data_IF_044360436834
#
_entry.id   IF_044360436834
#
_cell.length_a   1.000
_cell.length_b   1.000
_cell.length_c   1.000
_cell.angle_alpha   90.00
_cell.angle_beta   90.00
_cell.angle_gamma   90.00
#
_symmetry.space_group_name_H-M   'P 1'
#
loop_
_entity.id
_entity.type
_entity.pdbx_description
1 polymer ?
#
# COMPACT_ATOMS: atom_id res chain seq x y z
N UNK A 1 3.18 -73.34 63.48
CA UNK A 1 3.92 -72.66 62.82
C UNK A 1 3.60 -71.50 61.71
N UNK A 2 3.61 -70.14 61.60
CA UNK A 2 3.49 -69.47 61.36
C UNK A 2 2.46 -68.57 60.75
N UNK A 3 1.72 -67.25 61.07
CA UNK A 3 2.37 -65.81 61.47
C UNK A 3 2.78 -65.45 60.49
N UNK A 4 1.15 -64.68 60.23
CA UNK A 4 1.09 -62.74 59.36
C UNK A 4 2.41 -62.81 57.89
N UNK A 5 1.96 -61.54 57.37
CA UNK A 5 1.80 -60.13 57.96
C UNK A 5 0.98 -59.80 56.66
N UNK A 6 -0.01 -58.78 56.69
CA UNK A 6 -0.98 -58.13 55.51
C UNK A 6 -0.07 -57.09 54.75
N UNK A 7 -0.71 -57.43 53.32
CA UNK A 7 0.27 -56.31 52.21
C UNK A 7 0.11 -54.81 52.75
N UNK A 8 1.75 -53.86 52.96
CA UNK A 8 1.23 -52.88 52.55
C UNK A 8 1.12 -52.26 51.19
N UNK A 9 0.17 -51.48 51.73
CA UNK A 9 -0.29 -50.03 50.52
C UNK A 9 0.96 -49.81 50.08
N UNK A 10 1.82 -50.00 48.70
CA UNK A 10 2.76 -48.87 48.29
C UNK A 10 2.02 -47.98 48.25
N UNK A 11 2.54 -46.42 49.10
CA UNK A 11 2.49 -45.48 48.12
C UNK A 11 2.99 -45.00 47.15
N UNK A 12 2.59 -44.15 45.91
CA UNK A 12 3.41 -43.59 44.93
C UNK A 12 4.42 -42.80 45.06
N UNK A 13 5.56 -42.69 44.79
CA UNK A 13 6.43 -41.43 44.44
C UNK A 13 5.82 -40.20 44.51
N UNK A 14 6.29 -39.15 44.81
CA UNK A 14 5.61 -37.74 44.31
C UNK A 14 6.51 -37.56 42.65
N UNK A 15 5.46 -37.39 42.32
CA UNK A 15 5.94 -36.83 40.63
C UNK A 15 6.80 -35.28 41.06
N UNK A 16 7.74 -35.10 40.20
CA UNK A 16 8.47 -33.68 40.35
C UNK A 16 7.48 -32.99 39.41
N UNK A 17 7.30 -31.99 40.34
CA UNK A 17 6.06 -31.07 39.88
C UNK A 17 6.79 -30.11 38.61
N UNK A 18 5.52 -30.12 37.41
CA UNK A 18 5.44 -30.22 36.33
C UNK A 18 5.84 -28.16 36.36
N UNK A 19 6.99 -27.81 36.31
CA UNK A 19 7.52 -26.90 35.58
C UNK A 19 6.93 -26.22 34.28
N UNK A 20 6.01 -25.10 34.66
CA UNK A 20 4.91 -24.76 33.25
C UNK A 20 6.13 -23.91 32.77
N UNK A 21 6.07 -24.72 31.27
CA UNK A 21 6.89 -24.04 30.65
C UNK A 21 6.34 -22.87 29.74
N UNK A 22 5.36 -22.34 30.24
CA UNK A 22 5.01 -21.31 29.65
C UNK A 22 5.13 -20.08 30.49
N UNK A 23 5.72 -20.19 31.67
CA UNK A 23 6.45 -18.95 32.93
C UNK A 23 7.75 -18.80 32.30
N UNK A 24 8.17 -19.66 31.86
CA UNK A 24 9.84 -19.02 31.48
C UNK A 24 9.91 -18.70 29.96
N UNK A 25 8.63 -19.17 29.21
CA UNK A 25 8.52 -18.52 27.80
C UNK A 25 8.24 -17.14 27.61
N UNK A 26 6.59 -16.99 28.51
CA UNK A 26 6.56 -15.66 29.21
C UNK A 26 7.78 -14.43 29.89
N UNK A 27 8.67 -14.55 30.70
CA UNK A 27 9.46 -13.65 31.29
C UNK A 27 10.99 -13.46 30.25
N UNK A 28 11.03 -14.60 29.29
CA UNK A 28 12.06 -14.45 28.22
C UNK A 28 11.81 -13.26 27.30
N UNK A 29 10.15 -13.40 26.76
CA UNK A 29 9.55 -12.24 25.78
C UNK A 29 9.61 -10.80 26.50
N UNK A 30 8.85 -11.21 27.58
CA UNK A 30 9.09 -9.87 28.26
C UNK A 30 10.68 -9.12 28.36
N UNK A 31 11.62 -9.81 28.99
CA UNK A 31 13.19 -9.05 28.86
C UNK A 31 13.61 -8.62 27.35
N UNK A 32 12.93 -9.30 26.15
CA UNK A 32 13.52 -8.73 24.89
C UNK A 32 13.10 -8.08 24.62
N UNK A 33 11.31 -7.76 25.16
CA UNK A 33 10.51 -6.41 24.53
C UNK A 33 11.01 -5.10 25.56
N UNK A 34 11.68 -5.10 26.27
CA UNK A 34 11.91 -4.62 27.56
C UNK A 34 13.44 -3.68 27.04
N UNK A 35 14.28 -4.81 26.22
CA UNK A 35 15.18 -4.26 26.22
C UNK A 35 15.36 -3.63 24.30
N UNK A 36 14.75 -4.45 23.40
CA UNK A 36 14.16 -3.46 22.48
C UNK A 36 13.72 -2.29 22.29
N UNK A 37 12.53 -2.24 23.17
CA UNK A 37 11.77 -0.69 23.49
C UNK A 37 13.00 0.58 24.06
N UNK A 38 14.08 0.06 24.86
CA UNK A 38 15.87 1.51 25.09
C UNK A 38 16.30 1.39 24.05
N UNK A 39 16.44 0.82 23.23
CA UNK A 39 17.27 1.06 21.83
C UNK A 39 16.64 1.79 20.99
N UNK A 40 14.97 2.27 21.03
CA UNK A 40 14.71 2.77 19.99
C UNK A 40 14.70 4.53 20.23
N UNK A 41 14.96 4.69 21.28
CA UNK A 41 14.45 5.85 22.45
C UNK A 41 15.51 6.96 21.78
N UNK A 42 15.48 7.73 20.53
CA UNK A 42 16.07 8.96 20.38
C UNK A 42 17.04 9.39 18.87
N UNK A 43 16.09 10.04 18.40
CA UNK A 43 16.31 11.06 17.46
C UNK A 43 15.85 11.95 17.06
N UNK A 44 15.51 13.33 18.05
CA UNK A 44 14.56 14.28 17.19
C UNK A 44 15.60 15.20 16.64
N UNK A 45 15.95 15.29 15.14
CA UNK A 45 16.42 16.53 14.46
C UNK A 45 15.44 17.47 13.44
N UNK A 46 15.23 18.66 14.41
CA UNK A 46 14.41 19.59 13.47
C UNK A 46 15.34 20.36 12.80
N UNK A 47 14.97 20.37 11.38
CA UNK A 47 15.71 21.14 10.30
C UNK A 47 14.34 22.45 9.59
N UNK A 48 15.03 23.35 10.20
CA UNK A 48 14.02 24.61 9.89
C UNK A 48 14.84 25.33 8.72
N UNK A 49 13.98 25.57 7.74
CA UNK A 49 14.69 25.93 6.36
C UNK A 49 15.56 27.55 6.42
N UNK A 50 16.27 27.77 5.49
CA UNK A 50 16.94 28.46 4.69
C UNK A 50 17.84 28.64 3.53
N UNK A 51 17.21 28.33 1.91
CA UNK A 51 17.30 30.02 1.98
C UNK A 51 16.58 30.65 0.30
N UNK A 52 15.49 31.49 0.01
CA UNK A 52 15.62 31.27 -1.28
C UNK A 52 16.75 31.87 -1.91
N UNK A 53 17.00 31.43 -3.11
CA UNK A 53 17.92 32.19 -4.63
C UNK A 53 16.99 31.60 -5.82
N UNK A 54 16.27 32.14 -6.55
CA UNK A 54 15.75 32.40 -7.99
C UNK A 54 16.26 33.60 -7.98
N UNK A 55 17.09 34.06 -8.92
CA UNK A 55 18.00 34.85 -9.36
C UNK A 55 17.41 35.15 -10.78
N UNK A 56 15.83 35.31 -11.44
CA UNK A 56 15.97 35.80 -12.59
C UNK A 56 15.89 37.37 -13.32
N UNK A 57 17.43 36.90 -14.11
CA UNK A 57 17.43 37.63 -14.89
C UNK A 57 16.74 37.86 -16.11
N UNK A 58 16.28 39.29 -16.32
CA UNK A 58 14.97 39.39 -17.48
C UNK A 58 16.04 40.38 -17.99
N UNK A 59 16.15 40.28 -19.36
CA UNK A 59 16.86 41.52 -19.71
C UNK A 59 16.30 41.34 -21.39
N UNK A 60 15.26 41.96 -22.03
CA UNK A 60 14.86 41.90 -23.44
C UNK A 60 13.99 42.66 -23.45
N UNK A 61 14.62 43.83 -24.80
CA UNK A 61 13.69 45.43 -25.06
C UNK A 61 12.92 45.20 -25.48
N UNK A 62 12.44 46.44 -26.86
CA UNK A 62 10.65 46.36 -27.18
C UNK A 62 10.79 46.10 -28.44
N UNK A 63 9.57 45.56 -28.73
CA UNK A 63 8.86 45.08 -29.60
C UNK A 63 9.23 45.62 -30.61
N UNK A 64 8.38 45.71 -32.18
CA UNK A 64 7.04 45.96 -32.76
C UNK A 64 6.67 44.85 -33.57
N UNK A 65 5.50 44.54 -33.86
CA UNK A 65 4.51 44.56 -34.81
C UNK A 65 4.18 43.15 -35.97
N UNK A 66 3.31 42.11 -35.50
CA UNK A 66 2.27 42.23 -36.71
C UNK A 66 2.39 40.99 -37.87
N UNK A 67 2.31 40.56 -38.21
CA UNK A 67 1.93 40.07 -39.43
C UNK A 67 0.92 38.55 -39.30
N UNK A 68 -0.42 38.56 -39.93
CA UNK A 68 -1.52 37.48 -39.87
C UNK A 68 -1.10 36.21 -41.03
N UNK A 69 -1.31 35.16 -40.14
CA UNK A 69 -1.51 33.86 -40.96
C UNK A 69 -2.12 32.72 -40.15
N UNK A 70 -3.65 32.11 -40.98
CA UNK A 70 -4.04 30.82 -40.84
C UNK A 70 -3.83 29.77 -39.87
N UNK A 71 -4.90 29.43 -39.49
CA UNK A 71 -5.43 27.89 -39.25
C UNK A 71 -4.52 27.04 -37.34
N UNK A 72 -5.82 26.77 -36.69
CA UNK A 72 -6.04 25.65 -36.09
C UNK A 72 -7.28 25.96 -35.08
N UNK A 73 -7.89 24.71 -34.82
CA UNK A 73 -9.11 25.11 -33.85
C UNK A 73 -8.62 24.99 -32.37
N UNK A 74 -9.78 25.69 -31.76
CA UNK A 74 -9.57 25.67 -30.38
C UNK A 74 -11.07 24.78 -30.41
N UNK A 75 -11.08 24.12 -29.03
CA UNK A 75 -10.51 24.08 -27.83
C UNK A 75 -10.31 22.63 -27.18
N UNK A 76 -9.20 22.35 -26.35
CA UNK A 76 -8.80 21.83 -25.30
C UNK A 76 -9.68 22.04 -24.44
N UNK A 77 -10.60 20.76 -23.75
CA UNK A 77 -10.98 21.07 -22.14
C UNK A 77 -10.25 21.19 -21.41
N UNK A 78 -10.27 21.95 -20.26
CA UNK A 78 -9.63 22.41 -19.32
C UNK A 78 -8.90 20.91 -18.56
N UNK A 79 -8.18 20.23 -18.38
CA UNK A 79 -7.92 19.41 -17.60
C UNK A 79 -8.04 20.38 -16.20
N UNK A 80 -8.57 19.92 -15.42
CA UNK A 80 -8.95 20.00 -14.45
C UNK A 80 -7.16 19.85 -13.24
N UNK A 81 -6.58 20.14 -13.36
CA UNK A 81 -5.03 20.41 -12.44
C UNK A 81 -5.81 20.38 -10.79
N UNK A 82 -6.53 19.33 -10.24
CA UNK A 82 -6.77 19.06 -8.67
C UNK A 82 -5.29 19.64 -7.94
N UNK A 83 -5.62 20.77 -6.90
CA UNK A 83 -4.92 21.48 -6.12
C UNK A 83 -4.26 20.25 -5.37
N UNK A 84 -3.19 20.28 -4.85
CA UNK A 84 -2.91 19.81 -3.74
C UNK A 84 -3.90 19.70 -2.48
N UNK A 85 -5.01 18.33 -2.48
CA UNK A 85 -5.80 18.50 -1.56
C UNK A 85 -5.16 17.38 -0.81
N UNK A 86 -6.59 16.97 0.10
CA UNK A 86 -6.15 15.90 0.77
C UNK A 86 -6.14 14.32 -0.09
N UNK A 87 -5.17 13.42 0.12
CA UNK A 87 -4.82 12.70 -1.01
C UNK A 87 -5.12 11.37 -0.09
N UNK A 88 -5.81 11.15 0.63
CA UNK A 88 -6.15 9.89 1.74
C UNK A 88 -7.82 10.34 1.34
N UNK A 89 -8.52 9.01 1.30
CA UNK A 89 -9.85 8.64 1.15
C UNK A 89 -10.55 9.04 -0.22
N UNK A 90 -9.76 9.42 -1.69
CA UNK A 90 -10.14 10.19 -2.23
C UNK A 90 -11.10 9.10 -3.46
N UNK A 91 -12.35 9.42 -4.27
CA UNK A 91 -13.12 8.68 -4.79
C UNK A 91 -12.79 8.23 -5.98
N UNK A 92 -13.69 7.35 -6.18
CA UNK A 92 -13.43 6.46 -7.71
C UNK A 92 -13.38 7.48 -8.66
N UNK A 93 -12.17 7.49 -9.54
CA UNK A 93 -12.26 8.62 -10.78
C UNK A 93 -11.32 9.91 -10.38
N UNK A 94 -11.12 10.17 -9.12
CA UNK A 94 -9.61 11.11 -8.72
C UNK A 94 -8.56 10.50 -8.82
N UNK A 95 -7.44 11.64 -9.32
CA UNK A 95 -6.49 11.09 -9.44
C UNK A 95 -4.88 11.79 -8.58
N UNK A 96 -4.60 10.59 -8.17
CA UNK A 96 -3.30 11.01 -7.33
C UNK A 96 -2.51 11.38 -8.20
N UNK A 97 -1.18 12.75 -7.71
CA UNK A 97 -0.29 12.63 -8.78
C UNK A 97 1.16 12.65 -7.65
N UNK A 98 1.49 11.87 -7.52
CA UNK A 98 2.91 11.51 -6.78
C UNK A 98 4.25 12.29 -7.66
N UNK A 99 5.17 12.82 -7.09
CA UNK A 99 6.22 13.34 -7.87
C UNK A 99 7.49 13.24 -6.66
N UNK A 100 7.81 12.33 -7.58
CA UNK A 100 9.09 11.56 -6.73
C UNK A 100 11.03 11.81 -7.33
N UNK A 101 12.18 11.43 -6.83
CA UNK A 101 13.12 12.02 -7.50
C UNK A 101 13.39 11.80 -8.77
N UNK A 102 12.86 10.56 -9.60
CA UNK A 102 12.95 10.24 -10.96
C UNK A 102 11.94 10.40 -12.02
N UNK A 103 11.09 10.93 -11.28
CA UNK A 103 10.03 11.44 -11.96
C UNK A 103 8.11 11.52 -11.33
N UNK A 104 7.25 12.40 -12.51
CA UNK A 104 5.87 12.08 -11.64
C UNK A 104 4.93 11.27 -12.74
N UNK A 105 3.95 11.00 -11.80
CA UNK A 105 3.30 9.86 -12.05
C UNK A 105 1.51 10.51 -11.77
N UNK A 106 0.84 10.13 -12.33
CA UNK A 106 -0.61 10.32 -11.98
C UNK A 106 -1.30 9.23 -12.03
N UNK A 107 -1.81 8.60 -10.80
CA UNK A 107 -2.66 7.69 -11.02
C UNK A 107 -4.45 7.52 -10.52
N UNK A 108 -5.04 7.06 -11.29
CA UNK A 108 -6.43 7.36 -11.21
C UNK A 108 -7.21 5.59 -10.91
N UNK A 109 -7.57 5.56 -9.98
CA UNK A 109 -8.49 4.35 -9.50
C UNK A 109 -9.93 4.36 -9.66
N UNK A 110 -10.17 3.89 -10.98
CA UNK A 110 -11.44 4.53 -12.09
C UNK A 110 -12.74 3.98 -11.51
N UNK A 111 -13.08 2.28 -10.31
CA UNK A 111 -13.71 2.02 -10.44
C UNK A 111 -13.41 0.47 -8.97
N UNK A 112 -13.91 0.56 -8.26
CA UNK A 112 -14.14 -0.67 -7.55
C UNK A 112 -15.15 -1.79 -7.93
N UNK A 113 -14.80 -2.69 -7.59
CA UNK A 113 -16.02 -3.99 -7.81
C UNK A 113 -15.64 -5.33 -6.51
N UNK A 114 -16.33 -6.08 -6.32
CA UNK A 114 -16.39 -7.34 -5.74
C UNK A 114 -16.55 -8.45 -6.06
N UNK A 115 -16.15 -9.87 -5.86
CA UNK A 115 -16.15 -11.11 -6.27
C UNK A 115 -16.27 -11.93 -5.06
N UNK A 116 -16.93 -12.34 -4.65
CA UNK A 116 -17.10 -13.81 -3.80
C UNK A 116 -16.94 -14.80 -4.00
N UNK A 117 -16.78 -15.08 -5.44
CA UNK A 117 -16.22 -16.54 -6.15
C UNK A 117 -15.07 -15.90 -6.65
N UNK A 118 -14.24 -17.24 -6.94
CA UNK A 118 -13.06 -17.31 -8.29
C UNK A 118 -13.91 -16.09 -9.94
N UNK A 119 -13.40 -15.36 -10.38
CA UNK A 119 -13.90 -14.93 -11.53
C UNK A 119 -14.04 -15.97 -12.91
N UNK A 120 -12.80 -16.67 -12.69
CA UNK A 120 -12.57 -17.84 -14.09
C UNK A 120 -12.48 -19.37 -13.39
N UNK A 121 -12.83 -20.25 -14.15
CA UNK A 121 -12.63 -21.83 -13.57
C UNK A 121 -11.45 -22.24 -12.89
N UNK A 122 -10.38 -21.47 -13.43
CA UNK A 122 -9.16 -21.81 -12.62
C UNK A 122 -8.75 -21.05 -11.74
N UNK A 123 -9.48 -20.12 -11.00
CA UNK A 123 -9.60 -18.69 -9.86
C UNK A 123 -9.29 -19.99 -8.81
N UNK A 124 -8.82 -19.30 -7.78
CA UNK A 124 -8.79 -19.18 -6.33
C UNK A 124 -10.24 -18.48 -5.97
N UNK A 125 -10.63 -19.43 -4.97
CA UNK A 125 -11.78 -18.92 -3.97
C UNK A 125 -10.98 -17.93 -2.99
N UNK A 126 -11.62 -16.68 -2.74
CA UNK A 126 -10.84 -15.51 -1.76
C UNK A 126 -11.42 -16.69 -0.38
N UNK A 127 -9.94 -16.13 0.27
CA UNK A 127 -10.11 -17.16 1.57
C UNK A 127 -10.17 -16.38 2.60
N UNK A 128 -10.63 -14.57 2.96
CA UNK A 128 -10.69 -13.97 4.21
C UNK A 128 -12.16 -13.70 3.66
N UNK A 129 -13.01 -13.69 2.29
CA UNK A 129 -14.41 -13.83 2.19
C UNK A 129 -14.80 -12.75 1.05
N UNK A 130 -13.78 -12.42 0.19
CA UNK A 130 -14.33 -11.41 -0.98
C UNK A 130 -12.98 -11.08 -1.38
N UNK A 131 -12.85 -10.66 -2.51
CA UNK A 131 -12.20 -10.39 -3.49
C UNK A 131 -12.50 -8.57 -3.84
N UNK A 132 -11.58 -7.46 -3.27
CA UNK A 132 -11.63 -6.41 -3.59
C UNK A 132 -11.19 -6.09 -5.24
N UNK A 133 -11.39 -5.51 -6.16
CA UNK A 133 -11.22 -5.34 -7.27
C UNK A 133 -11.30 -3.99 -7.78
N UNK A 134 -9.68 -3.19 -8.07
CA UNK A 134 -9.35 -1.76 -7.85
C UNK A 134 -9.26 -1.74 -9.65
N UNK A 135 -9.42 -1.08 -10.85
CA UNK A 135 -8.99 -0.88 -11.89
C UNK A 135 -8.81 0.50 -11.94
N UNK A 136 -7.19 0.51 -12.14
CA UNK A 136 -6.40 1.23 -12.10
C UNK A 136 -5.55 2.03 -13.49
N UNK A 137 -5.30 3.03 -13.51
CA UNK A 137 -4.54 4.09 -14.57
C UNK A 137 -3.42 4.63 -14.08
N UNK A 138 -2.21 4.22 -14.83
CA UNK A 138 -0.74 4.86 -14.12
C UNK A 138 -0.28 5.50 -15.20
N UNK A 139 -0.19 7.13 -15.17
CA UNK A 139 0.51 7.59 -16.40
C UNK A 139 1.70 8.28 -15.70
N UNK A 140 3.18 8.03 -16.38
CA UNK A 140 4.53 8.94 -16.36
C UNK A 140 4.23 10.41 -16.78
N UNK A 141 4.22 11.19 -16.71
CA UNK A 141 3.78 12.41 -17.16
C UNK A 141 5.26 12.92 -17.15
N UNK A 142 6.05 13.17 -16.25
CA UNK A 142 7.77 13.21 -16.37
C UNK A 142 8.82 12.39 -16.10
N UNK A 143 9.62 12.36 -16.24
CA UNK A 143 11.19 11.89 -16.04
C UNK A 143 10.58 9.88 -16.38
N UNK A 144 11.62 9.17 -15.19
CA UNK A 144 10.76 8.04 -15.16
C UNK A 144 10.50 7.35 -14.34
N UNK A 145 9.30 6.22 -13.93
CA UNK A 145 8.55 5.60 -13.09
C UNK A 145 8.34 3.93 -12.81
N UNK A 146 8.17 3.49 -12.42
CA UNK A 146 7.94 1.96 -12.31
C UNK A 146 6.65 1.46 -12.08
N UNK A 147 5.68 0.64 -13.04
CA UNK A 147 4.30 0.25 -12.55
C UNK A 147 4.54 -0.96 -11.38
N UNK A 148 3.80 -1.14 -10.54
CA UNK A 148 4.05 -2.49 -9.63
C UNK A 148 2.77 -2.75 -9.01
N UNK A 149 1.65 -3.60 -9.42
CA UNK A 149 0.94 -4.01 -8.75
C UNK A 149 0.99 -3.74 -6.92
N UNK A 150 2.29 -4.91 -6.76
CA UNK A 150 2.62 -4.49 -5.26
C UNK A 150 2.97 -3.30 -4.67
N UNK A 151 3.18 -2.08 -5.11
CA UNK A 151 3.05 -0.71 -4.50
C UNK A 151 1.48 -0.31 -3.84
N UNK A 152 0.33 -1.38 -4.58
CA UNK A 152 -1.00 -1.20 -3.70
C UNK A 152 -1.47 -2.00 -2.48
N UNK A 153 -1.81 -1.63 -1.96
CA UNK A 153 -2.26 -2.59 -0.74
C UNK A 153 -3.90 -2.11 -0.23
N UNK A 154 -4.91 -3.15 0.40
CA UNK A 154 -5.87 -2.85 0.85
C UNK A 154 -5.64 -2.86 2.07
N UNK A 155 -6.16 -1.42 3.01
CA UNK A 155 -5.91 -1.19 4.48
C UNK A 155 -7.60 -1.41 4.99
N UNK A 156 -7.59 -2.32 5.70
CA UNK A 156 -9.18 -2.34 6.35
C UNK A 156 -9.60 -1.48 7.69
N UNK A 157 -10.36 -1.05 8.25
CA UNK A 157 -10.77 -0.54 8.70
C UNK A 157 -10.58 -0.48 10.51
N UNK A 158 -10.16 -2.04 10.93
CA UNK A 158 -9.60 -2.47 11.46
C UNK A 158 -8.41 -2.53 11.18
N UNK A 159 -7.65 -1.95 10.48
CA UNK A 159 -6.00 -1.65 10.55
C UNK A 159 -5.07 -2.99 9.60
N UNK A 160 -5.82 -4.01 9.48
CA UNK A 160 -5.23 -4.87 8.67
C UNK A 160 -5.00 -4.98 6.84
N UNK A 161 -4.08 -5.65 6.90
CA UNK A 161 -3.60 -5.40 5.41
C UNK A 161 -3.58 -6.38 4.27
N UNK A 162 -3.69 -6.24 3.09
CA UNK A 162 -4.04 -7.26 2.12
C UNK A 162 -3.08 -6.78 0.98
N UNK A 163 -2.13 -7.39 0.39
CA UNK A 163 -1.54 -7.09 -0.72
C UNK A 163 -2.11 -7.70 -2.15
N UNK A 164 -2.02 -7.33 -2.94
CA UNK A 164 -2.05 -7.64 -4.30
C UNK A 164 -1.92 -8.85 -5.39
N UNK A 165 -1.05 -10.51 -4.48
CA UNK A 165 -0.78 -10.90 -4.59
C UNK A 165 -1.99 -12.23 -5.19
N UNK A 166 -3.49 -12.27 -4.59
CA UNK A 166 -4.34 -12.60 -4.17
C UNK A 166 -4.64 -12.65 -6.19
N UNK A 167 -4.69 -11.38 -6.74
CA UNK A 167 -5.11 -11.01 -7.83
C UNK A 167 -4.87 -12.10 -8.55
N UNK A 168 -3.55 -12.47 -9.09
CA UNK A 168 -2.75 -13.08 -9.77
C UNK A 168 -3.22 -14.58 -10.13
N UNK A 169 -4.17 -15.23 -8.86
CA UNK A 169 -4.96 -16.29 -8.63
C UNK A 169 -6.88 -16.25 -8.66
N UNK A 170 -6.86 -14.70 -8.82
CA UNK A 170 -8.47 -14.85 -8.52
C UNK A 170 -9.34 -15.09 -9.88
N UNK A 171 -8.25 -15.10 -10.96
CA UNK A 171 -8.82 -14.58 -12.36
C UNK A 171 -10.17 -13.59 -12.48
N UNK A 172 -10.26 -12.31 -11.49
CA UNK A 172 -10.79 -11.44 -11.80
C UNK A 172 -9.85 -10.27 -12.14
N UNK A 173 -10.48 -9.37 -12.76
CA UNK A 173 -10.21 -8.47 -13.30
C UNK A 173 -9.19 -8.68 -14.79
N UNK A 174 -8.49 -7.27 -15.15
CA UNK A 174 -7.32 -7.78 -16.37
C UNK A 174 -5.89 -7.29 -15.55
N UNK A 175 -5.07 -7.84 -15.05
CA UNK A 175 -4.22 -7.82 -14.25
C UNK A 175 -3.21 -6.94 -14.52
N UNK A 176 -2.74 -5.27 -13.75
CA UNK A 176 -1.80 -4.83 -14.51
C UNK A 176 -0.33 -4.79 -14.64
N UNK A 177 0.10 -4.92 -15.38
CA UNK A 177 1.69 -5.36 -16.06
C UNK A 177 2.22 -4.70 -14.70
N UNK A 178 3.59 -5.10 -14.58
CA UNK A 178 4.49 -4.61 -13.69
C UNK A 178 5.55 -4.53 -15.11
N UNK A 179 6.14 -2.99 -15.23
CA UNK A 179 7.08 -2.83 -16.04
C UNK A 179 8.47 -1.48 -14.67
N UNK A 180 9.15 -1.42 -15.25
CA UNK A 180 10.57 -0.94 -14.68
C UNK A 180 10.61 0.38 -15.53
N UNK A 181 11.60 1.68 -15.30
CA UNK A 181 11.93 2.38 -16.40
C UNK A 181 10.49 2.56 -17.56
N UNK A 182 9.75 3.26 -17.12
CA UNK A 182 8.91 3.85 -17.80
C UNK A 182 9.12 5.16 -17.85
N UNK A 183 8.90 5.29 -19.13
CA UNK A 183 9.18 7.09 -19.41
C UNK A 183 7.66 8.03 -19.76
N UNK A 184 8.11 9.25 -19.61
CA UNK A 184 7.15 10.28 -19.53
C UNK A 184 6.01 9.86 -21.28
N UNK A 185 4.97 9.89 -20.91
CA UNK A 185 4.18 9.56 -22.03
C UNK A 185 3.77 8.21 -22.06
N UNK A 186 4.48 7.27 -20.94
CA UNK A 186 3.80 5.93 -21.10
C UNK A 186 2.25 5.86 -20.19
N UNK A 187 1.71 5.07 -20.57
CA UNK A 187 0.38 5.12 -19.90
C UNK A 187 0.42 3.20 -19.37
N UNK A 188 -0.01 2.68 -18.11
CA UNK A 188 -0.24 1.42 -17.59
C UNK A 188 -2.17 0.86 -17.06
N UNK A 189 -2.44 0.49 -17.23
CA UNK A 189 -3.99 0.02 -17.35
C UNK A 189 -4.43 -1.20 -16.87
N UNK A 190 -4.61 -1.39 -15.39
CA UNK A 190 -5.00 -2.84 -15.33
C UNK A 190 -5.77 -2.85 -14.11
N UNK A 191 -6.27 -3.95 -13.77
CA UNK A 191 -6.75 -4.26 -12.38
C UNK A 191 -5.77 -4.41 -11.16
N UNK A 192 -5.96 -4.25 -9.75
CA UNK A 192 -4.99 -4.83 -8.61
C UNK A 192 -6.01 -5.09 -7.94
N UNK A 193 -5.99 -6.55 -7.51
CA UNK A 193 -6.77 -6.68 -6.80
C UNK A 193 -6.36 -7.88 -5.13
N UNK A 194 -7.46 -7.60 -4.45
CA UNK A 194 -6.85 -7.84 -2.79
C UNK A 194 -7.90 -8.87 -2.40
N UNK A 195 -7.43 -10.07 -1.44
CA UNK A 195 -8.71 -10.88 -0.66
C UNK A 195 -8.74 -10.06 0.58
N UNK A 196 -10.11 -9.98 1.13
CA UNK A 196 -10.73 -9.35 1.99
C UNK A 196 -11.74 -9.58 2.71
N UNK A 197 -11.88 -9.10 3.94
CA UNK A 197 -13.02 -9.46 4.81
C UNK A 197 -14.51 -8.52 4.14
N UNK A 198 -14.14 -7.91 4.12
CA UNK A 198 -15.33 -6.83 3.41
C UNK A 198 -14.54 -5.57 2.69
N UNK A 199 -15.66 -4.78 2.45
CA UNK A 199 -14.94 -3.44 1.77
C UNK A 199 -15.05 -2.60 2.75
N UNK A 200 -14.57 -2.36 4.14
CA UNK A 200 -14.73 -1.49 4.87
C UNK A 200 -13.28 -1.49 5.12
N UNK A 201 -12.79 -0.07 4.71
CA UNK A 201 -11.20 -0.26 3.99
C UNK A 201 -10.78 0.94 2.81
N UNK A 202 -9.66 0.99 2.66
CA UNK A 202 -9.20 1.97 1.78
C UNK A 202 -8.06 1.16 0.65
N UNK A 203 -7.81 1.66 -0.38
CA UNK A 203 -6.78 0.73 -1.30
C UNK A 203 -6.01 2.03 -1.12
N UNK A 204 -4.53 1.83 -0.67
CA UNK A 204 -3.50 2.82 -0.69
C UNK A 204 -2.37 2.48 -1.98
N UNK A 205 -2.15 3.53 -1.95
CA UNK A 205 -0.30 3.44 -3.48
C UNK A 205 0.39 3.71 -2.21
N UNK A 206 1.20 2.79 -1.95
CA UNK A 206 2.47 2.93 -1.25
C UNK A 206 3.97 2.48 -1.52
N UNK A 207 4.30 3.40 -2.32
CA UNK A 207 5.69 3.16 -2.86
C UNK A 207 6.40 3.21 -2.31
N UNK A 208 7.47 1.98 -2.41
CA UNK A 208 8.64 2.11 -0.80
C UNK A 208 8.44 1.96 0.48
N UNK A 209 6.70 1.44 0.97
CA UNK A 209 6.11 1.16 1.59
C UNK A 209 6.04 2.15 2.66
N UNK A 210 5.37 3.69 2.22
CA UNK A 210 5.00 4.41 2.82
C UNK A 210 3.49 5.45 1.91
N UNK A 211 2.80 5.74 2.61
CA UNK A 211 1.31 5.88 1.88
C UNK A 211 1.40 7.20 1.61
N UNK A 212 1.61 7.19 -0.14
CA UNK A 212 1.17 8.28 -1.26
C UNK A 212 -0.52 8.87 -1.26
N UNK A 213 -1.10 8.61 -1.49
CA UNK A 213 -2.52 8.31 -1.09
C UNK A 213 -3.63 7.11 -1.35
N UNK A 214 -4.40 7.79 -0.92
CA UNK A 214 -5.64 6.41 -1.00
C UNK A 214 -6.67 6.43 -1.21
N UNK A 215 -7.45 5.42 -1.87
CA UNK A 215 -9.32 5.24 -2.51
C UNK A 215 -9.81 4.74 -1.37
N UNK A 216 -11.44 5.85 -1.85
CA UNK A 216 -12.46 4.77 -0.84
C UNK A 216 -13.18 3.86 -2.29
N UNK A 217 -13.66 2.67 -1.87
CA UNK A 217 -14.74 1.77 -2.91
C UNK A 217 -15.59 3.09 -2.87
#
# INVERSE_FOLDING_TARGET
>A
MAGGPGYPLAVPPPMPAQGSKKTVVVVAVTAAVLTLLACAGGIVAVVIGANRAATSVTEAGPTPRASRGVAQPPAKMPSSVAPAGDTHNMSPGDTLVVDGDEGTIEITVTKFSTATKPCKAYGLKPDEGMYVIADVTLTVTKGTASANPLFFNWVAADGSQANAVAGAFSGCGKPMPSAEELTAGTRRTGSVVFDVHDTSGVLEYQPMFETAGSWKP
#
